data_IF_811014478337
#
_entry.id   IF_811014478337
#
_cell.length_a   1.000
_cell.length_b   1.000
_cell.length_c   1.000
_cell.angle_alpha   90.00
_cell.angle_beta   90.00
_cell.angle_gamma   90.00
#
_symmetry.space_group_name_H-M   'P 1'
#
loop_
_entity.id
_entity.type
_entity.pdbx_description
1 polymer ?
#
# COMPACT_ATOMS: atom_id res chain seq x y z
N UNK A 1 -58.08 -6.17 35.74
CA UNK A 1 -58.68 -6.19 34.11
C UNK A 1 -57.74 -5.04 33.38
N UNK A 2 -56.42 -5.21 32.84
CA UNK A 2 -55.96 -3.98 32.25
C UNK A 2 -56.95 -4.30 30.95
N UNK A 3 -57.04 -2.95 30.88
CA UNK A 3 -57.63 -2.17 29.88
C UNK A 3 -57.06 -2.55 28.11
N UNK A 4 -57.75 -3.81 27.30
CA UNK A 4 -57.15 -4.18 26.45
C UNK A 4 -57.14 -2.91 25.47
N UNK A 5 -58.04 -1.81 25.39
CA UNK A 5 -57.84 -0.66 24.72
C UNK A 5 -56.60 -0.12 24.88
N UNK A 6 -56.02 0.38 26.29
CA UNK A 6 -54.79 0.58 26.56
C UNK A 6 -53.30 0.01 26.22
N UNK A 7 -53.60 -1.68 25.89
CA UNK A 7 -52.67 -2.04 25.07
C UNK A 7 -52.26 -2.06 23.74
N UNK A 8 -53.68 -1.92 23.38
CA UNK A 8 -53.18 -1.66 21.72
C UNK A 8 -53.36 -0.36 21.02
N UNK A 9 -53.40 0.31 21.72
CA UNK A 9 -52.85 2.00 21.75
C UNK A 9 -51.29 1.68 21.73
N UNK A 10 -50.59 1.27 22.92
CA UNK A 10 -49.17 1.46 22.90
C UNK A 10 -48.36 0.24 21.74
N UNK A 11 -49.35 -0.92 21.60
CA UNK A 11 -48.65 -1.51 20.23
C UNK A 11 -48.15 -0.68 18.85
N UNK A 12 -49.52 -0.18 19.03
CA UNK A 12 -49.94 0.67 17.75
C UNK A 12 -48.74 1.91 17.81
N UNK A 13 -48.36 2.66 18.67
CA UNK A 13 -47.68 3.65 18.83
C UNK A 13 -45.79 2.99 18.59
N UNK A 14 -46.04 1.74 18.99
CA UNK A 14 -44.90 0.96 19.10
C UNK A 14 -44.28 0.60 16.93
N UNK A 15 -45.65 0.02 16.91
CA UNK A 15 -45.69 -0.06 15.41
C UNK A 15 -45.50 0.70 14.21
N UNK A 16 -46.23 2.23 14.84
CA UNK A 16 -45.98 3.33 14.24
C UNK A 16 -44.32 3.90 14.60
N UNK A 17 -43.60 3.34 15.46
CA UNK A 17 -42.52 3.83 16.00
C UNK A 17 -41.45 3.02 15.43
N UNK A 18 -41.78 1.81 15.13
CA UNK A 18 -40.84 0.52 14.37
C UNK A 18 -41.43 1.25 12.52
N UNK A 19 -42.13 1.27 11.76
CA UNK A 19 -42.07 1.69 10.88
C UNK A 19 -42.13 2.96 10.33
N UNK A 20 -42.04 4.15 11.18
CA UNK A 20 -40.88 5.22 10.68
C UNK A 20 -39.31 5.13 11.18
N UNK A 21 -38.82 4.19 12.24
CA UNK A 21 -37.93 4.01 12.54
C UNK A 21 -36.92 3.21 11.20
N UNK A 22 -37.74 2.21 10.78
CA UNK A 22 -37.26 1.81 9.69
C UNK A 22 -37.98 2.25 8.41
N UNK A 23 -38.62 2.89 8.15
CA UNK A 23 -39.09 4.17 7.23
C UNK A 23 -37.85 4.86 7.03
N UNK A 24 -37.15 5.24 7.71
CA UNK A 24 -35.90 6.21 7.91
C UNK A 24 -34.65 5.43 7.51
N UNK A 25 -34.67 4.38 8.05
CA UNK A 25 -33.52 3.29 7.44
C UNK A 25 -33.69 3.01 6.29
N UNK A 26 -35.09 2.67 6.03
CA UNK A 26 -35.04 2.26 4.47
C UNK A 26 -34.98 2.65 3.42
N UNK A 27 -34.81 4.42 3.62
CA UNK A 27 -34.70 5.46 2.53
C UNK A 27 -33.16 6.11 2.84
N UNK A 28 -32.22 5.11 3.29
CA UNK A 28 -30.71 5.11 2.84
C UNK A 28 -30.55 4.34 1.66
N UNK A 29 -30.70 5.35 0.62
CA UNK A 29 -30.88 4.36 -1.22
C UNK A 29 -29.43 4.99 -0.95
N UNK A 30 -28.31 4.93 -1.27
CA UNK A 30 -27.18 5.04 -1.60
C UNK A 30 -27.58 6.75 -2.35
N UNK A 31 -27.33 7.40 -1.60
CA UNK A 31 -27.33 8.87 -1.03
C UNK A 31 -26.03 9.68 -2.15
N UNK A 32 -26.74 10.81 -2.83
CA UNK A 32 -26.09 11.53 -3.76
C UNK A 32 -24.45 11.71 -3.49
N UNK A 33 -23.09 11.30 -3.70
CA UNK A 33 -22.46 11.69 -2.86
C UNK A 33 -21.86 13.14 -3.33
N UNK A 34 -21.60 13.95 -2.42
CA UNK A 34 -22.03 15.27 -2.33
C UNK A 34 -20.45 15.72 -3.32
N UNK A 35 -20.90 16.13 -4.31
CA UNK A 35 -19.74 16.42 -5.58
C UNK A 35 -19.32 17.94 -5.17
N UNK A 36 -18.27 18.49 -5.26
CA UNK A 36 -17.33 19.51 -5.37
C UNK A 36 -16.88 19.95 -6.56
N UNK A 37 -16.76 21.14 -7.02
CA UNK A 37 -16.19 21.69 -8.18
C UNK A 37 -14.49 21.29 -8.28
N UNK A 38 -14.24 21.00 -7.13
CA UNK A 38 -13.03 20.45 -7.58
C UNK A 38 -12.50 20.19 -6.06
N UNK A 39 -11.19 19.72 -6.04
CA UNK A 39 -10.38 19.01 -4.75
C UNK A 39 -10.73 19.61 -3.41
N UNK A 40 -9.93 20.73 -3.62
CA UNK A 40 -10.81 21.83 -2.70
C UNK A 40 -11.91 22.35 -2.28
N UNK A 41 -12.92 22.24 -2.80
CA UNK A 41 -14.41 22.36 -2.70
C UNK A 41 -15.01 21.57 -2.65
N UNK A 42 -14.88 19.76 -2.21
CA UNK A 42 -15.24 18.42 -1.88
C UNK A 42 -15.67 18.19 -0.59
N UNK A 43 -16.31 17.51 -0.16
CA UNK A 43 -16.80 16.67 0.50
C UNK A 43 -15.64 15.46 0.88
N UNK A 44 -15.12 15.50 2.29
CA UNK A 44 -14.37 14.33 2.47
C UNK A 44 -14.95 14.08 3.91
N UNK A 45 -14.62 12.56 4.11
CA UNK A 45 -14.73 12.35 5.72
C UNK A 45 -13.43 11.96 6.35
N UNK A 46 -13.47 12.48 7.63
CA UNK A 46 -12.60 12.75 8.41
C UNK A 46 -12.64 11.80 9.75
N UNK A 47 -12.31 11.16 10.37
CA UNK A 47 -12.65 10.75 11.46
C UNK A 47 -13.77 10.29 12.03
N UNK A 48 -14.68 9.96 10.92
CA UNK A 48 -16.22 10.07 11.09
C UNK A 48 -16.87 10.95 10.69
N UNK A 49 -16.43 12.10 10.32
CA UNK A 49 -16.75 13.12 9.95
C UNK A 49 -16.98 13.67 8.53
N UNK A 50 -17.78 14.49 8.14
CA UNK A 50 -18.03 14.91 7.03
C UNK A 50 -17.27 16.14 7.05
N UNK A 51 -16.05 16.63 6.18
CA UNK A 51 -15.95 17.70 6.28
C UNK A 51 -16.00 18.41 5.04
N UNK A 52 -16.47 19.55 4.49
CA UNK A 52 -16.64 20.19 2.84
C UNK A 52 -15.80 21.19 3.31
N UNK A 53 -15.01 21.15 2.51
CA UNK A 53 -13.88 22.15 2.18
C UNK A 53 -14.37 23.61 1.61
N UNK A 54 -14.00 24.66 1.69
CA UNK A 54 -14.53 25.64 0.89
C UNK A 54 -12.85 26.19 0.64
N UNK A 55 -12.86 26.49 -0.32
CA UNK A 55 -11.06 26.84 -1.04
C UNK A 55 -10.14 26.40 -0.27
N UNK A 56 -10.34 24.93 0.18
CA UNK A 56 -8.90 23.66 0.61
C UNK A 56 -9.48 24.50 2.39
N UNK A 57 -10.19 24.92 3.14
CA UNK A 57 -10.34 25.16 4.16
C UNK A 57 -12.16 24.69 4.74
N UNK A 58 -11.71 24.38 6.16
CA UNK A 58 -12.96 23.99 6.71
C UNK A 58 -12.60 24.06 8.47
N UNK A 59 -13.38 24.76 9.18
CA UNK A 59 -13.39 25.04 10.37
C UNK A 59 -14.47 25.19 11.15
N UNK A 60 -14.69 24.36 12.54
CA UNK A 60 -15.92 24.07 13.23
C UNK A 60 -15.26 24.37 14.50
N UNK A 61 -16.12 24.48 15.96
CA UNK A 61 -15.99 24.35 17.46
C UNK A 61 -15.18 22.89 17.22
N UNK A 62 -14.45 22.86 18.30
CA UNK A 62 -13.82 21.08 18.28
C UNK A 62 -14.84 20.51 19.97
N UNK A 63 -15.52 20.85 19.97
CA UNK A 63 -17.29 20.72 20.66
C UNK A 63 -17.97 21.25 20.69
N UNK A 64 -19.15 21.12 21.42
CA UNK A 64 -20.43 21.85 21.26
C UNK A 64 -20.01 23.01 22.21
N UNK A 65 -20.01 24.71 21.85
CA UNK A 65 -20.11 25.11 22.94
C UNK A 65 -18.55 25.78 23.00
N UNK A 66 -17.05 25.21 22.65
CA UNK A 66 -15.75 25.32 22.33
C UNK A 66 -15.42 26.13 21.75
N UNK A 67 -14.46 27.51 22.36
CA UNK A 67 -13.96 28.28 21.62
C UNK A 67 -12.57 27.46 20.62
N UNK A 68 -12.06 26.50 21.13
CA UNK A 68 -11.06 25.94 19.91
C UNK A 68 -11.74 25.54 19.04
N UNK A 69 -11.01 25.71 17.57
CA UNK A 69 -11.47 25.24 17.07
C UNK A 69 -10.81 23.87 16.02
N UNK A 70 -11.58 22.95 15.40
CA UNK A 70 -11.03 22.39 14.89
C UNK A 70 -11.03 22.76 13.02
N UNK A 71 -9.56 22.53 12.61
CA UNK A 71 -9.47 22.87 11.59
C UNK A 71 -9.38 22.49 10.63
N UNK A 72 -9.82 21.94 9.52
CA UNK A 72 -9.42 21.18 8.26
C UNK A 72 -8.63 21.76 7.38
N UNK A 73 -7.73 21.23 6.45
CA UNK A 73 -6.73 22.04 5.34
C UNK A 73 -6.33 21.47 4.38
N UNK A 74 -6.75 21.92 3.06
CA UNK A 74 -5.78 21.08 2.10
C UNK A 74 -3.98 21.33 1.94
N UNK A 75 -3.42 20.74 2.36
CA UNK A 75 -1.94 20.64 2.37
C UNK A 75 -1.31 20.60 1.21
N UNK A 76 -1.72 19.94 0.32
CA UNK A 76 -1.14 18.92 -1.20
C UNK A 76 -0.50 17.97 -1.07
N UNK A 77 0.70 17.93 -1.44
CA UNK A 77 2.01 16.73 -2.08
C UNK A 77 0.96 15.59 -2.72
N UNK A 78 0.40 16.57 -3.77
CA UNK A 78 -0.65 15.77 -4.56
C UNK A 78 0.10 14.66 -6.00
N UNK A 79 -0.86 13.72 -6.05
CA UNK A 79 -0.57 12.81 -7.36
C UNK A 79 -1.89 12.29 -8.23
N UNK A 80 -1.99 12.68 -9.29
CA UNK A 80 -2.74 12.58 -10.60
C UNK A 80 -2.31 11.34 -11.15
N UNK A 81 -4.28 10.63 -11.12
CA UNK A 81 -4.05 9.26 -11.94
C UNK A 81 -5.69 9.04 -11.97
N UNK A 82 -5.86 7.97 -12.87
CA UNK A 82 -7.52 8.08 -13.57
C UNK A 82 -7.49 6.83 -12.56
N UNK A 83 -8.50 6.74 -10.90
CA UNK A 83 -8.00 5.27 -10.24
C UNK A 83 -9.18 4.56 -10.10
N UNK A 84 -10.22 4.53 -10.96
CA UNK A 84 -11.48 3.80 -11.49
C UNK A 84 -11.63 3.85 -12.48
N UNK A 85 -10.50 4.36 -13.36
CA UNK A 85 -10.67 4.07 -14.69
C UNK A 85 -11.92 4.19 -15.79
N UNK A 86 -12.14 5.66 -15.07
CA UNK A 86 -13.45 6.18 -15.96
C UNK A 86 -12.83 6.76 -17.45
N UNK A 87 -11.59 7.03 -17.11
CA UNK A 87 -11.18 8.13 -18.29
C UNK A 87 -10.56 9.47 -18.07
N UNK A 88 -11.36 10.25 -16.54
CA UNK A 88 -11.30 11.18 -16.07
C UNK A 88 -10.00 11.31 -14.80
N UNK A 89 -9.29 12.50 -14.66
CA UNK A 89 -7.97 12.30 -13.74
C UNK A 89 -8.46 12.67 -12.54
N UNK A 90 -8.27 12.11 -11.75
CA UNK A 90 -8.49 11.74 -10.47
C UNK A 90 -7.43 12.19 -9.37
N UNK A 91 -7.33 13.11 -7.75
CA UNK A 91 -6.11 13.51 -7.40
C UNK A 91 -5.96 12.45 -6.05
N UNK A 92 -5.27 11.94 -5.55
CA UNK A 92 -4.55 12.12 -3.94
C UNK A 92 -3.64 12.99 -3.86
N UNK A 93 -3.94 13.23 -2.16
CA UNK A 93 -3.54 14.35 -1.96
C UNK A 93 -3.70 14.68 0.04
N UNK A 94 -2.55 15.09 0.65
CA UNK A 94 -3.09 15.35 2.43
C UNK A 94 -3.93 16.64 2.57
N UNK A 95 -4.78 15.82 3.16
CA UNK A 95 -5.33 16.87 4.27
C UNK A 95 -4.79 17.18 5.48
N UNK A 96 -4.14 18.47 6.47
CA UNK A 96 -4.19 18.61 7.80
C UNK A 96 -5.39 18.65 8.58
N UNK A 97 -5.06 18.04 9.68
CA UNK A 97 -5.94 18.56 11.01
C UNK A 97 -5.57 19.14 12.08
N UNK A 98 -6.08 20.18 12.52
CA UNK A 98 -5.80 20.68 13.86
C UNK A 98 -6.65 20.91 14.73
N UNK A 99 -7.55 20.06 16.14
CA UNK A 99 -8.22 20.10 16.75
C UNK A 99 -7.87 20.74 17.80
N UNK A 100 -8.00 22.07 17.65
CA UNK A 100 -7.60 23.04 18.89
C UNK A 100 -6.30 22.85 19.69
N UNK A 101 -5.40 21.83 19.50
CA UNK A 101 -4.15 21.69 20.32
C UNK A 101 -3.09 22.00 20.03
N UNK A 102 -1.76 21.35 20.50
CA UNK A 102 -0.42 21.66 19.54
C UNK A 102 -0.46 20.53 18.11
N UNK A 103 -1.14 19.33 18.08
CA UNK A 103 -1.06 18.82 17.06
C UNK A 103 -1.49 19.22 15.89
N UNK A 104 -0.87 18.59 14.84
CA UNK A 104 -1.07 18.78 13.54
C UNK A 104 -1.21 17.54 13.06
N UNK A 105 -2.64 16.73 12.42
CA UNK A 105 -2.98 15.19 12.26
C UNK A 105 -2.67 15.57 10.34
N UNK A 106 -2.40 14.15 10.07
CA UNK A 106 -1.79 14.07 8.33
C UNK A 106 -3.15 13.29 8.25
N UNK A 107 -3.93 13.62 6.97
CA UNK A 107 -4.53 12.28 6.32
C UNK A 107 -3.99 12.38 5.07
N UNK A 108 -4.23 11.31 4.77
CA UNK A 108 -4.19 10.52 3.02
C UNK A 108 -5.71 10.30 2.32
N UNK A 109 -5.90 11.23 1.36
CA UNK A 109 -7.35 11.25 0.56
C UNK A 109 -7.54 11.29 -0.95
N UNK A 110 -8.47 11.21 -1.40
CA UNK A 110 -8.75 11.26 -2.70
C UNK A 110 -9.91 11.65 -3.19
N UNK A 111 -9.71 12.28 -4.53
CA UNK A 111 -11.14 13.31 -5.02
C UNK A 111 -11.00 12.63 -6.71
N UNK A 112 -12.48 12.12 -6.42
CA UNK A 112 -12.77 11.08 -7.64
C UNK A 112 -13.46 12.12 -8.38
N UNK A 113 -12.91 12.55 -9.91
CA UNK A 113 -13.37 13.29 -11.00
C UNK A 113 -14.65 12.90 -11.40
N UNK A 114 -15.88 12.95 -11.03
CA UNK A 114 -17.16 11.97 -11.92
C UNK A 114 -17.69 13.21 -12.30
N UNK A 115 -18.35 12.60 -13.81
CA UNK A 115 -19.29 13.22 -14.31
C UNK A 115 -20.51 14.48 -13.76
N UNK A 116 -20.67 14.74 -12.43
CA UNK A 116 -20.79 15.53 -11.48
C UNK A 116 -20.47 16.51 -10.90
N UNK A 117 -19.08 16.31 -10.61
CA UNK A 117 -17.99 17.06 -10.07
C UNK A 117 -17.64 16.17 -9.24
N UNK A 118 -16.63 16.77 -8.14
CA UNK A 118 -15.55 15.50 -7.32
C UNK A 118 -16.23 15.25 -5.88
N UNK A 119 -15.76 13.85 -6.15
CA UNK A 119 -16.39 13.09 -4.67
C UNK A 119 -15.15 13.20 -4.04
N UNK A 120 -15.00 13.20 -2.89
CA UNK A 120 -14.03 13.07 -1.81
C UNK A 120 -14.16 11.50 -1.04
N UNK A 121 -13.18 11.00 -0.71
CA UNK A 121 -13.22 9.42 -0.02
C UNK A 121 -13.13 9.96 1.55
N UNK A 122 -12.97 8.58 2.25
CA UNK A 122 -12.76 8.63 3.45
C UNK A 122 -11.10 8.99 3.85
N UNK A 123 -10.94 9.67 4.87
CA UNK A 123 -8.97 9.94 4.85
C UNK A 123 -8.34 8.41 5.77
N UNK A 124 -7.12 8.52 5.31
CA UNK A 124 -6.55 7.86 5.99
C UNK A 124 -6.11 8.08 6.31
N UNK A 125 -5.22 7.75 7.58
CA UNK A 125 -4.60 8.69 9.03
C UNK A 125 -3.01 8.60 8.64
N UNK A 126 -1.88 9.18 8.62
CA UNK A 126 -0.71 9.05 8.36
C UNK A 126 0.19 9.22 9.66
N UNK A 127 -0.10 10.08 10.06
CA UNK A 127 0.69 10.61 11.45
C UNK A 127 0.28 11.95 12.13
N UNK A 128 1.32 12.26 13.27
CA UNK A 128 1.00 13.44 14.34
C UNK A 128 2.10 14.45 14.28
N UNK A 129 2.47 15.49 13.36
CA UNK A 129 3.54 16.27 13.38
C UNK A 129 5.00 15.49 12.34
N UNK A 130 4.19 15.06 11.35
CA UNK A 130 5.24 14.35 10.76
C UNK A 130 5.55 14.99 9.59
N UNK A 131 6.89 15.53 9.13
CA UNK A 131 7.14 15.46 8.04
C UNK A 131 6.96 14.79 6.62
N UNK A 132 5.95 15.77 6.09
CA UNK A 132 5.59 14.89 4.50
C UNK A 132 6.77 15.32 3.35
N UNK A 133 7.55 14.25 2.47
CA UNK A 133 8.23 14.47 1.54
C UNK A 133 7.20 14.28 0.12
N UNK A 134 7.38 13.26 -0.07
CA UNK A 134 6.72 13.07 -1.87
C UNK A 134 5.52 11.80 -1.75
N UNK A 135 4.59 12.08 -2.57
CA UNK A 135 3.16 11.09 -2.77
C UNK A 135 4.00 10.79 -4.50
N UNK A 136 3.85 9.66 -4.75
CA UNK A 136 3.84 9.09 -6.05
C UNK A 136 3.23 8.35 -5.68
N UNK A 137 3.03 7.40 -7.29
CA UNK A 137 2.49 6.26 -7.64
C UNK A 137 3.36 5.09 -7.91
N UNK A 138 2.79 3.97 -7.32
CA UNK A 138 3.66 2.83 -7.47
C UNK A 138 4.77 2.44 -8.99
N UNK A 139 5.53 2.27 -8.73
CA UNK A 139 6.32 1.85 -10.69
C UNK A 139 6.33 0.88 -10.78
N UNK A 140 5.34 -0.74 -9.61
CA UNK A 140 5.33 -1.53 -9.70
C UNK A 140 4.61 -2.27 -11.42
N UNK A 141 4.97 -3.08 -11.89
CA UNK A 141 3.87 -3.33 -12.94
C UNK A 141 2.87 -4.05 -12.52
N UNK A 142 1.22 -3.85 -12.33
CA UNK A 142 0.23 -4.45 -11.95
C UNK A 142 -0.16 -3.41 -10.96
N UNK A 143 0.26 -2.42 -10.22
CA UNK A 143 -0.06 -1.65 -9.05
C UNK A 143 0.29 -0.12 -9.37
N UNK A 144 -0.08 -0.18 -10.32
CA UNK A 144 0.08 1.50 -10.96
C UNK A 144 -0.42 2.71 -9.82
N UNK A 145 -1.67 1.86 -9.50
CA UNK A 145 -3.26 2.82 -8.77
C UNK A 145 -2.70 2.38 -7.33
N UNK A 146 -1.39 1.91 -6.83
CA UNK A 146 -1.17 2.14 -5.39
C UNK A 146 -0.14 3.54 -4.99
N UNK A 147 -0.71 4.36 -3.74
CA UNK A 147 0.01 5.80 -3.63
C UNK A 147 1.08 5.36 -2.32
N UNK A 148 1.81 6.06 -3.10
CA UNK A 148 3.11 5.92 -1.33
C UNK A 148 3.23 7.42 -1.55
N UNK A 149 3.18 7.99 -0.22
CA UNK A 149 3.36 8.83 0.55
C UNK A 149 4.76 8.20 1.57
N UNK A 150 5.53 8.98 1.34
CA UNK A 150 6.82 9.07 2.04
C UNK A 150 6.98 10.25 2.69
N UNK A 151 7.50 10.26 3.90
CA UNK A 151 7.14 10.96 5.12
C UNK A 151 8.64 10.64 6.07
N UNK A 152 8.96 11.50 6.88
CA UNK A 152 9.47 11.80 8.08
C UNK A 152 9.25 11.39 9.65
N UNK A 153 9.42 10.65 10.43
CA UNK A 153 8.31 10.63 11.86
C UNK A 153 9.63 10.62 12.79
N UNK A 154 9.48 10.72 13.92
CA UNK A 154 10.02 10.81 14.99
C UNK A 154 10.67 9.43 15.51
N UNK A 155 11.80 8.93 15.95
CA UNK A 155 12.52 8.08 16.52
C UNK A 155 11.90 7.39 18.22
N UNK A 156 10.83 5.79 18.33
CA UNK A 156 10.40 6.11 19.78
C UNK A 156 11.40 6.67 20.82
N UNK A 157 10.30 7.80 21.99
CA UNK A 157 10.42 8.11 22.43
C UNK A 157 11.25 9.90 22.59
N UNK A 158 11.27 10.33 20.87
CA UNK A 158 11.91 11.55 20.70
C UNK A 158 10.53 12.45 21.44
N UNK A 159 11.23 13.80 22.04
CA UNK A 159 10.36 14.72 22.43
C UNK A 159 9.36 15.69 20.55
N UNK A 160 8.01 15.84 21.03
CA UNK A 160 7.72 16.81 20.11
C UNK A 160 8.42 18.14 19.15
N UNK A 161 9.14 18.44 20.61
CA UNK A 161 10.09 19.55 19.78
C UNK A 161 11.42 19.35 18.89
N UNK A 162 11.67 17.75 18.88
CA UNK A 162 12.86 17.55 17.95
C UNK A 162 11.55 17.24 16.53
N UNK A 163 12.96 17.96 15.70
CA UNK A 163 12.42 17.67 14.23
C UNK A 163 12.28 16.25 13.66
N UNK A 164 10.89 15.87 13.30
CA UNK A 164 10.73 14.65 12.37
C UNK A 164 12.18 14.07 11.50
N UNK A 165 12.75 12.78 12.02
CA UNK A 165 14.02 12.44 10.73
C UNK A 165 14.17 10.47 10.40
N UNK A 166 13.38 10.44 10.89
CA UNK A 166 13.19 8.84 10.62
C UNK A 166 12.32 8.79 9.39
N UNK A 167 13.07 8.19 8.20
CA UNK A 167 12.11 8.15 6.93
C UNK A 167 11.03 6.65 6.90
N UNK A 168 9.91 6.95 6.33
CA UNK A 168 8.79 5.84 6.47
C UNK A 168 7.71 6.14 5.26
N UNK A 169 7.77 5.13 5.10
CA UNK A 169 6.83 5.22 3.16
C UNK A 169 5.03 4.76 3.33
N UNK A 170 4.23 5.17 3.18
CA UNK A 170 2.67 4.62 3.76
C UNK A 170 2.36 4.10 2.17
N UNK A 171 2.27 3.09 2.20
CA UNK A 171 1.53 2.53 0.66
C UNK A 171 0.24 2.49 1.38
N UNK A 172 -0.74 3.15 0.21
CA UNK A 172 -2.58 2.66 0.08
C UNK A 172 -3.46 2.79 -1.11
N UNK A 173 -4.05 2.22 -1.17
CA UNK A 173 -5.29 1.68 -2.04
C UNK A 173 -6.38 2.14 -1.71
N UNK A 174 -7.19 2.65 -2.51
CA UNK A 174 -8.74 3.04 -2.56
C UNK A 174 -9.35 1.90 -2.97
N UNK A 175 -10.26 1.53 -1.76
CA UNK A 175 -11.63 0.95 -2.47
C UNK A 175 -12.08 1.98 -2.51
N UNK A 176 -12.68 1.32 -4.56
CA UNK A 176 -13.51 2.73 -5.14
C UNK A 176 -15.11 1.90 -4.66
N UNK A 177 -15.64 1.36 -3.96
CA UNK A 177 -16.61 0.60 -3.38
C UNK A 177 -17.37 1.44 -2.53
N UNK A 178 -16.18 1.07 -1.17
CA UNK A 178 -16.78 2.18 -0.10
C UNK A 178 -15.97 3.04 0.12
N UNK A 179 -15.46 3.97 -0.87
CA UNK A 179 -14.78 4.98 -0.83
C UNK A 179 -13.17 5.16 0.29
N UNK A 180 -13.00 4.34 0.98
CA UNK A 180 -11.97 4.16 2.12
C UNK A 180 -10.36 3.92 1.41
N UNK A 181 -9.72 4.68 1.55
CA UNK A 181 -8.13 4.24 1.69
C UNK A 181 -7.52 3.52 2.32
N UNK A 182 -7.04 1.87 2.13
CA UNK A 182 -6.35 1.09 3.20
C UNK A 182 -4.69 1.18 2.82
N UNK A 183 -4.31 1.09 4.09
CA UNK A 183 -2.83 0.68 3.97
C UNK A 183 -2.33 -0.60 3.88
N UNK A 184 -1.92 -0.75 1.97
CA UNK A 184 -1.36 -1.57 1.93
C UNK A 184 0.04 -2.52 2.75
N UNK A 185 0.00 -3.52 3.82
CA UNK A 185 0.99 -3.15 3.94
C UNK A 185 1.88 -4.63 3.04
N UNK A 186 3.17 -3.87 3.47
CA UNK A 186 4.43 -4.89 2.80
C UNK A 186 4.75 -5.96 3.13
N UNK A 187 5.20 -7.10 2.50
CA UNK A 187 6.07 -8.42 3.11
C UNK A 187 5.08 -9.07 4.23
N UNK A 188 3.72 -9.41 3.91
CA UNK A 188 3.42 -10.09 4.88
C UNK A 188 2.99 -11.79 4.13
N UNK A 189 2.40 -12.56 4.63
CA UNK A 189 2.49 -14.08 3.95
C UNK A 189 0.80 -13.53 3.97
N UNK A 190 0.42 -13.33 2.43
CA UNK A 190 -0.97 -13.84 1.62
C UNK A 190 -0.88 -12.32 0.70
N UNK A 191 0.22 -11.90 0.32
CA UNK A 191 0.13 -10.40 -0.17
C UNK A 191 0.12 -10.91 -1.71
N UNK A 192 0.97 -11.94 -2.24
CA UNK A 192 0.65 -12.56 -3.41
C UNK A 192 0.30 -13.80 -3.61
N UNK A 193 -0.14 -14.27 -4.70
CA UNK A 193 -0.77 -15.47 -4.85
C UNK A 193 0.22 -16.26 -5.82
N UNK A 194 0.86 -17.08 -5.33
CA UNK A 194 1.80 -18.34 -5.83
C UNK A 194 1.57 -19.30 -6.92
N UNK A 195 0.00 -18.96 -7.54
CA UNK A 195 -0.50 -19.70 -8.34
C UNK A 195 -0.89 -18.66 -9.62
N UNK A 196 -0.44 -17.63 -9.62
CA UNK A 196 -0.39 -16.43 -10.46
C UNK A 196 1.32 -15.98 -10.48
N UNK A 197 1.99 -16.37 -9.89
CA UNK A 197 3.54 -15.96 -10.28
C UNK A 197 4.13 -16.39 -11.13
N UNK A 198 4.62 -16.29 -11.97
CA UNK A 198 6.30 -16.30 -13.10
C UNK A 198 7.58 -16.15 -12.72
N UNK A 199 8.61 -17.00 -13.17
CA UNK A 199 9.83 -16.77 -13.36
C UNK A 199 10.03 -15.08 -14.07
N UNK A 200 9.34 -14.78 -15.06
CA UNK A 200 9.42 -13.67 -16.12
C UNK A 200 8.71 -12.92 -16.01
N UNK A 201 7.94 -12.79 -14.77
CA UNK A 201 6.99 -11.32 -14.24
C UNK A 201 7.70 -9.99 -13.80
N UNK A 202 9.15 -10.35 -13.27
CA UNK A 202 9.84 -9.36 -12.73
C UNK A 202 11.46 -9.41 -12.52
N UNK A 203 12.31 -8.09 -11.95
CA UNK A 203 13.29 -8.80 -11.53
C UNK A 203 13.98 -8.91 -10.81
N UNK A 204 14.45 -10.11 -10.16
CA UNK A 204 14.59 -10.78 -9.04
C UNK A 204 15.82 -10.36 -8.06
N UNK A 205 15.51 -9.62 -7.26
CA UNK A 205 16.70 -9.44 -6.06
C UNK A 205 17.09 -10.49 -5.19
N UNK A 206 18.94 -10.85 -4.84
CA UNK A 206 19.16 -11.49 -4.29
C UNK A 206 18.45 -10.99 -2.79
N UNK A 207 17.82 -11.69 -1.89
CA UNK A 207 17.50 -11.33 -0.49
C UNK A 207 18.17 -11.70 0.50
N UNK A 208 18.70 -13.39 0.73
CA UNK A 208 19.08 -13.96 1.24
C UNK A 208 19.49 -15.62 0.97
N UNK A 209 20.32 -16.17 1.50
CA UNK A 209 20.91 -17.68 1.57
C UNK A 209 20.35 -18.13 3.04
N UNK A 210 20.10 -19.21 3.47
CA UNK A 210 19.66 -20.45 4.22
C UNK A 210 20.17 -21.41 3.94
N UNK A 211 21.41 -21.89 4.37
CA UNK A 211 22.19 -23.22 4.80
C UNK A 211 21.51 -24.01 5.33
N UNK A 212 21.29 -25.46 5.28
CA UNK A 212 20.68 -26.52 5.82
C UNK A 212 21.67 -26.72 7.55
N UNK A 213 23.37 -25.93 7.56
CA UNK A 213 23.64 -26.17 8.78
C UNK A 213 23.14 -24.83 9.74
N UNK A 214 21.91 -23.99 9.31
CA UNK A 214 21.57 -22.81 9.93
C UNK A 214 22.56 -21.37 9.38
N UNK A 215 23.32 -21.42 8.68
CA UNK A 215 24.22 -20.09 8.33
C UNK A 215 22.99 -19.62 6.99
N UNK A 216 23.56 -18.26 7.36
CA UNK A 216 22.56 -17.08 6.62
C UNK A 216 22.97 -16.54 6.25
N UNK A 217 23.85 -16.00 4.68
CA UNK A 217 24.32 -15.45 3.78
C UNK A 217 23.85 -14.32 3.06
N UNK A 218 23.71 -13.07 3.39
CA UNK A 218 23.19 -11.93 2.70
C UNK A 218 24.16 -10.93 1.81
N UNK A 219 23.51 -10.70 0.95
CA UNK A 219 24.27 -9.40 -0.15
C UNK A 219 24.74 -8.36 0.68
N UNK A 220 26.26 -8.35 0.32
CA UNK A 220 26.77 -6.83 0.82
C UNK A 220 26.01 -5.52 0.44
N UNK A 221 26.40 -5.80 -0.85
CA UNK A 221 25.42 -4.83 -1.84
C UNK A 221 24.34 -5.68 -2.99
N UNK A 222 22.66 -5.26 -1.82
CA UNK A 222 21.64 -6.41 -2.54
C UNK A 222 21.35 -5.60 -3.86
N UNK A 223 21.46 -4.21 -3.92
CA UNK A 223 21.05 -3.61 -5.04
C UNK A 223 21.92 -4.47 -6.66
N UNK A 224 23.08 -4.49 -6.24
CA UNK A 224 23.77 -5.03 -8.10
C UNK A 224 23.24 -6.77 -7.88
N UNK A 225 22.79 -7.13 -7.31
CA UNK A 225 22.77 -9.09 -6.79
C UNK A 225 21.10 -9.11 -7.59
N UNK A 226 21.04 -9.18 -9.11
CA UNK A 226 19.74 -9.32 -9.49
C UNK A 226 19.54 -10.31 -10.28
N UNK A 227 18.35 -10.88 -10.80
CA UNK A 227 18.19 -12.10 -11.88
C UNK A 227 17.04 -12.18 -12.70
N UNK A 228 17.09 -12.19 -13.77
CA UNK A 228 16.42 -11.79 -14.79
C UNK A 228 15.82 -13.14 -15.75
N UNK A 229 14.58 -13.67 -15.74
CA UNK A 229 14.34 -14.68 -16.43
C UNK A 229 13.46 -14.07 -17.84
N UNK A 230 13.93 -14.99 -18.73
CA UNK A 230 13.28 -14.52 -20.44
C UNK A 230 12.44 -14.90 -20.70
N UNK A 231 11.41 -14.88 -21.72
CA UNK A 231 10.47 -16.64 -22.15
C UNK A 231 11.09 -17.03 -22.92
N UNK A 232 12.12 -16.50 -23.90
CA UNK A 232 13.35 -17.43 -24.88
C UNK A 232 14.21 -18.65 -23.77
N UNK A 233 13.73 -18.61 -22.49
CA UNK A 233 14.55 -20.07 -21.61
C UNK A 233 15.64 -19.61 -21.52
N UNK A 234 16.25 -18.30 -22.11
CA UNK A 234 17.54 -17.21 -21.09
C UNK A 234 17.04 -16.56 -19.90
N UNK A 235 18.38 -16.80 -19.21
CA UNK A 235 18.29 -15.73 -17.92
C UNK A 235 19.73 -14.86 -17.98
N UNK A 236 19.14 -14.04 -17.21
CA UNK A 236 20.31 -12.92 -16.98
C UNK A 236 20.44 -12.67 -15.68
N UNK A 237 21.87 -12.68 -15.11
CA UNK A 237 22.27 -11.76 -13.72
C UNK A 237 23.13 -11.01 -13.74
N UNK A 238 23.29 -9.98 -12.57
CA UNK A 238 24.25 -9.08 -12.58
C UNK A 238 24.42 -9.50 -11.17
N UNK A 239 25.83 -9.49 -10.54
CA UNK A 239 26.21 -9.52 -9.25
C UNK A 239 27.26 -8.10 -9.17
N UNK A 240 28.14 -8.15 -8.13
CA UNK A 240 28.92 -7.03 -7.36
C UNK A 240 30.17 -7.00 -8.44
N UNK A 241 30.84 -7.87 -9.28
CA UNK A 241 31.75 -7.68 -10.06
C UNK A 241 31.00 -7.84 -11.62
N UNK A 242 30.59 -9.04 -11.73
CA UNK A 242 30.56 -9.69 -13.92
C UNK A 242 28.76 -9.38 -13.31
N UNK A 243 28.45 -9.24 -15.06
CA UNK A 243 26.85 -10.05 -14.99
C UNK A 243 27.22 -11.37 -16.17
N UNK A 244 26.33 -12.13 -15.75
CA UNK A 244 26.23 -13.86 -15.79
C UNK A 244 24.85 -14.13 -16.81
N UNK A 245 25.52 -14.74 -17.45
CA UNK A 245 23.87 -15.40 -18.56
C UNK A 245 24.28 -16.15 -18.67
N UNK A 246 22.92 -17.70 -19.15
CA UNK A 246 22.32 -18.81 -19.67
C UNK A 246 21.15 -18.92 -19.86
N UNK A 247 21.21 -20.39 -20.22
CA UNK A 247 19.92 -21.27 -20.38
C UNK A 247 19.16 -21.86 -18.95
N UNK A 248 18.14 -21.95 -18.64
CA UNK A 248 17.40 -22.53 -17.79
C UNK A 248 16.60 -23.57 -18.53
N UNK A 249 16.04 -24.36 -17.73
CA UNK A 249 15.04 -25.48 -18.24
C UNK A 249 14.20 -25.58 -17.01
N UNK A 250 12.85 -26.00 -17.18
CA UNK A 250 11.93 -26.28 -15.93
C UNK A 250 11.17 -27.10 -16.63
N UNK A 251 10.56 -28.37 -15.21
CA UNK A 251 9.94 -29.49 -15.57
C UNK A 251 9.42 -29.15 -14.32
N UNK A 252 7.99 -29.03 -14.36
CA UNK A 252 7.03 -28.86 -13.26
C UNK A 252 7.64 -27.95 -12.41
N UNK A 253 8.11 -28.07 -10.96
CA UNK A 253 9.07 -27.19 -9.89
C UNK A 253 10.19 -27.42 -10.01
N UNK A 254 11.07 -28.14 -11.00
CA UNK A 254 12.47 -28.65 -11.33
C UNK A 254 12.89 -27.32 -12.17
N UNK A 255 13.87 -26.61 -11.46
CA UNK A 255 14.76 -25.78 -12.31
C UNK A 255 16.16 -26.01 -12.36
N UNK A 256 17.08 -26.30 -13.66
CA UNK A 256 18.11 -26.70 -14.16
C UNK A 256 18.82 -24.95 -14.95
N UNK A 257 19.84 -24.59 -14.66
CA UNK A 257 20.35 -23.20 -14.75
C UNK A 257 21.82 -24.32 -15.55
N UNK A 258 21.94 -24.14 -17.15
CA UNK A 258 22.67 -24.24 -18.36
C UNK A 258 23.40 -23.44 -18.76
N UNK A 259 24.76 -23.98 -19.64
CA UNK A 259 25.50 -22.77 -20.18
C UNK A 259 25.87 -21.50 -19.86
N UNK A 260 25.70 -21.54 -18.21
CA UNK A 260 26.14 -20.12 -17.79
C UNK A 260 27.79 -19.76 -18.14
N UNK A 261 27.84 -18.42 -18.55
CA UNK A 261 29.14 -17.78 -18.62
C UNK A 261 28.64 -16.48 -18.00
N UNK A 262 30.41 -16.20 -17.22
CA UNK A 262 30.27 -14.83 -16.70
C UNK A 262 31.18 -13.64 -17.84
N UNK A 263 30.85 -12.66 -17.58
CA UNK A 263 31.88 -11.45 -17.90
C UNK A 263 33.40 -11.41 -17.49
N UNK A 264 34.38 -11.13 -17.73
CA UNK A 264 36.02 -11.45 -17.46
C UNK A 264 36.73 -10.19 -16.24
N UNK A 265 35.97 -9.54 -15.47
CA UNK A 265 36.03 -8.51 -14.17
C UNK A 265 37.05 -9.30 -13.15
N UNK A 266 38.12 -8.66 -12.79
CA UNK A 266 38.45 -9.26 -11.19
C UNK A 266 38.29 -8.84 -10.08
N UNK A 267 37.26 -8.85 -9.23
CA UNK A 267 36.57 -7.63 -7.84
C UNK A 267 37.31 -8.52 -7.03
N UNK A 268 38.28 -7.57 -5.89
CA UNK A 268 38.18 -8.15 -4.62
C UNK A 268 37.16 -8.28 -3.67
N UNK A 269 36.68 -9.35 -2.61
CA UNK A 269 35.97 -9.51 -1.98
C UNK A 269 34.31 -8.95 -2.37
N UNK A 270 34.37 -9.65 -3.91
CA UNK A 270 33.08 -9.74 -4.40
C UNK A 270 32.21 -11.08 -4.04
N UNK A 271 30.66 -11.18 -3.64
CA UNK A 271 30.06 -12.47 -3.80
C UNK A 271 29.75 -12.82 -5.10
N UNK A 272 30.58 -12.40 -6.18
CA UNK A 272 29.76 -13.39 -7.66
C UNK A 272 30.11 -14.82 -7.54
N UNK A 273 30.86 -15.44 -6.85
CA UNK A 273 31.18 -16.91 -7.04
C UNK A 273 30.51 -17.87 -6.09
N UNK A 274 29.98 -17.02 -5.22
CA UNK A 274 29.09 -17.82 -4.11
C UNK A 274 27.81 -18.10 -4.73
N UNK A 275 27.22 -16.18 -5.01
CA UNK A 275 25.63 -16.48 -5.88
C UNK A 275 25.16 -16.95 -6.96
N UNK A 276 26.71 -17.12 -7.80
CA UNK A 276 26.25 -18.06 -9.18
C UNK A 276 26.73 -20.05 -8.76
N UNK A 277 27.53 -19.82 -7.55
CA UNK A 277 27.22 -21.21 -7.10
C UNK A 277 26.20 -21.69 -6.57
N UNK A 278 25.33 -20.42 -6.15
CA UNK A 278 23.99 -21.51 -6.13
C UNK A 278 23.22 -21.43 -6.88
N UNK A 279 23.11 -20.81 -8.06
CA UNK A 279 22.37 -20.96 -9.22
C UNK A 279 22.55 -21.98 -10.06
N UNK A 280 24.20 -22.64 -10.07
CA UNK A 280 24.66 -23.99 -10.58
C UNK A 280 24.24 -25.24 -9.85
N UNK A 281 24.00 -24.78 -8.52
CA UNK A 281 23.52 -26.08 -7.64
C UNK A 281 21.75 -26.03 -7.29
N UNK A 282 21.17 -25.24 -7.50
CA UNK A 282 19.47 -25.03 -7.55
C UNK A 282 19.28 -26.67 -8.45
N UNK A 283 17.90 -27.05 -7.73
CA UNK A 283 17.30 -28.27 -7.91
C UNK A 283 15.56 -27.69 -8.15
N UNK A 284 15.23 -26.84 -7.30
CA UNK A 284 13.72 -26.54 -7.72
C UNK A 284 13.30 -25.38 -7.27
N UNK A 285 12.59 -25.06 -7.72
CA UNK A 285 12.14 -23.14 -7.33
C UNK A 285 10.07 -23.54 -6.33
N UNK A 286 9.86 -22.60 -6.15
CA UNK A 286 8.58 -21.96 -5.38
C UNK A 286 8.25 -21.01 -5.39
N UNK A 287 7.50 -20.32 -5.58
CA UNK A 287 6.74 -19.22 -5.15
C UNK A 287 6.42 -18.66 -3.78
N UNK A 288 6.47 -17.42 -3.17
CA UNK A 288 6.04 -17.70 -1.82
C UNK A 288 4.66 -16.69 -2.10
N UNK A 289 3.99 -16.65 -0.42
CA UNK A 289 2.67 -16.12 -0.20
C UNK A 289 2.76 -14.29 0.07
N UNK A 290 4.58 -13.93 0.53
CA UNK A 290 5.30 -13.00 0.43
C UNK A 290 5.42 -12.54 -0.80
N UNK A 291 5.75 -13.16 -2.15
CA UNK A 291 6.03 -12.41 -3.40
C UNK A 291 7.41 -12.83 -3.42
N UNK A 292 7.93 -13.74 -3.02
CA UNK A 292 9.73 -14.26 -2.97
C UNK A 292 9.40 -15.38 -4.12
N UNK A 293 10.36 -15.62 -5.07
CA UNK A 293 10.84 -16.62 -5.29
C UNK A 293 11.87 -17.33 -4.33
N UNK A 294 11.37 -18.70 -4.53
CA UNK A 294 12.73 -19.56 -3.70
C UNK A 294 13.71 -20.31 -4.52
N UNK A 295 14.42 -20.49 -4.76
CA UNK A 295 15.44 -21.58 -5.53
C UNK A 295 16.07 -22.59 -4.39
N UNK A 296 15.62 -23.62 -4.22
CA UNK A 296 16.13 -24.87 -3.12
C UNK A 296 17.18 -25.55 -4.51
N UNK A 297 18.23 -25.39 -3.08
CA UNK A 297 19.88 -26.40 -3.42
C UNK A 297 19.35 -27.51 -3.34
N UNK A 298 20.30 -28.24 -4.57
CA UNK A 298 20.60 -30.07 -4.45
C UNK A 298 20.77 -30.56 -3.00
N UNK A 299 20.64 -31.80 -2.92
CA UNK A 299 20.77 -32.52 -1.49
C UNK A 299 20.36 -31.86 -0.69
N UNK A 300 19.48 -30.67 -0.54
CA UNK A 300 18.18 -29.92 0.56
C UNK A 300 19.75 -29.07 1.22
N UNK A 301 20.67 -28.72 0.55
CA UNK A 301 21.59 -28.12 1.30
C UNK A 301 21.45 -26.86 1.70
N UNK A 302 20.10 -26.28 1.13
CA UNK A 302 19.57 -24.59 1.45
C UNK A 302 18.64 -24.35 0.56
N UNK A 303 18.68 -23.29 0.63
CA UNK A 303 17.29 -22.10 0.26
C UNK A 303 17.94 -21.25 0.17
N UNK A 304 17.63 -20.52 -1.58
CA UNK A 304 18.31 -19.11 -2.02
C UNK A 304 16.77 -18.05 -2.02
N UNK A 305 16.34 -16.88 -1.28
CA UNK A 305 15.86 -16.40 -1.39
C UNK A 305 15.86 -14.80 -2.28
N UNK A 306 14.76 -14.93 -3.59
CA UNK A 306 15.07 -13.78 -4.25
C UNK A 306 13.49 -12.81 -3.47
N UNK A 307 13.41 -11.59 -4.20
CA UNK A 307 12.22 -10.95 -4.43
C UNK A 307 12.34 -9.46 -5.41
#
# INVERSE_FOLDING_TARGET
MTNNKTILAVVLIIIVGIATYFGYYKNTRVSDLETGANPKNATYKIVGENVTLVNGEESHPSAPGSASMTVTKYFGNEVSYDFDKDGRTDTAFILTQNAGGSGTFYFLVYALNKEGGYVGSEGLYIGDRIAPQTTELSKEVGKEDLVIVNYADRKPGESFAVAPSLGKSLWAKLDLKTMQPGEVVQNFEGEADPKKMTLTMKTWGWVKTMLNDGSIVTPKSPEKFKLIFKDSKTFSATTDCNSVSGEYRVTGDKIVFEKMMSTLMACQDSQESVFTGYLQNTSSYLFTSKGELVLNLKYDSGSVIFR
#
